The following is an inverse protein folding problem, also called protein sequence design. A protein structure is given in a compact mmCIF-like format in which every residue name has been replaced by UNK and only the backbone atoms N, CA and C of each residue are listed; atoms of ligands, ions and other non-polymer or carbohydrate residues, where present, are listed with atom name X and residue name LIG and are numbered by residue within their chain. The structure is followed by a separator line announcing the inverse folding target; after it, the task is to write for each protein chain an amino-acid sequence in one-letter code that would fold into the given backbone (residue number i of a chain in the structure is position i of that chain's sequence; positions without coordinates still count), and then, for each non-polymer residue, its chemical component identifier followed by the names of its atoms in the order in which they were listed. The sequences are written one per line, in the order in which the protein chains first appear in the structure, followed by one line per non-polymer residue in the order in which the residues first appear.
data_IF_215204717868
#
_entry.id   IF_215204717868
#
_cell.length_a   1.000
_cell.length_b   1.000
_cell.length_c   1.000
_cell.angle_alpha   90.00
_cell.angle_beta   90.00
_cell.angle_gamma   90.00
#
_symmetry.space_group_name_H-M   'P 1'
#
loop_
_entity.id
_entity.type
_entity.pdbx_description
1 polymer ?
#
# COMPACT_ATOMS: atom_id res chain seq x y z
N UNK A 1 -61.44 -4.52 -35.19
CA UNK A 1 -62.48 -4.10 -34.35
C UNK A 1 -62.43 -3.62 -32.88
N UNK A 2 -61.85 -2.45 -32.27
CA UNK A 2 -61.04 -0.82 -32.61
C UNK A 2 -60.92 -0.72 -31.31
N UNK A 3 -60.31 -0.13 -31.26
CA UNK A 3 -59.01 0.75 -30.05
C UNK A 3 -59.50 1.45 -28.87
N UNK A 4 -58.55 1.84 -27.83
CA UNK A 4 -58.58 3.14 -27.20
C UNK A 4 -57.21 2.94 -26.77
N UNK A 5 -56.70 3.80 -27.13
CA UNK A 5 -56.64 5.74 -26.88
C UNK A 5 -55.77 6.09 -25.34
N UNK A 6 -54.76 6.48 -25.09
CA UNK A 6 -54.52 7.93 -24.84
C UNK A 6 -53.18 7.90 -24.55
N UNK A 7 -52.63 8.92 -25.43
CA UNK A 7 -51.29 10.13 -24.60
C UNK A 7 -52.06 11.13 -23.94
N UNK A 8 -51.71 12.04 -23.93
CA UNK A 8 -50.42 13.07 -24.00
C UNK A 8 -49.79 13.60 -22.89
N UNK A 9 -48.67 14.12 -23.28
CA UNK A 9 -47.70 15.86 -23.27
C UNK A 9 -47.05 15.79 -21.89
N UNK A 10 -46.14 16.88 -21.80
CA UNK A 10 -45.19 17.71 -21.60
C UNK A 10 -44.13 16.62 -20.73
N UNK A 11 -42.33 17.50 -20.88
CA UNK A 11 -42.54 18.75 -20.71
C UNK A 11 -41.03 19.23 -21.52
N UNK A 12 -41.36 20.32 -22.62
CA UNK A 12 -39.91 21.06 -22.75
C UNK A 12 -39.39 21.61 -21.56
N UNK A 13 -37.66 21.85 -21.73
CA UNK A 13 -36.51 22.53 -20.98
C UNK A 13 -35.71 21.87 -20.55
N UNK A 14 -34.63 22.21 -21.18
CA UNK A 14 -33.76 23.43 -20.86
C UNK A 14 -32.45 23.61 -21.58
N UNK A 15 -31.72 24.22 -22.26
CA UNK A 15 -30.25 25.64 -21.35
C UNK A 15 -29.90 25.33 -22.43
N UNK A 16 -29.53 26.71 -22.69
CA UNK A 16 -28.60 27.67 -23.52
C UNK A 16 -27.31 26.85 -23.71
N UNK A 17 -26.66 26.32 -24.76
CA UNK A 17 -24.89 26.61 -24.63
C UNK A 17 -24.16 27.64 -24.37
N UNK A 18 -23.76 27.76 -23.57
CA UNK A 18 -22.67 29.62 -23.54
C UNK A 18 -21.55 28.94 -24.01
N UNK A 19 -20.90 29.33 -25.24
CA UNK A 19 -19.78 28.89 -24.85
C UNK A 19 -18.49 30.17 -24.71
N UNK A 20 -17.89 29.54 -23.65
CA UNK A 20 -16.97 30.74 -23.02
C UNK A 20 -15.90 30.41 -23.11
N UNK A 21 -15.22 31.13 -24.44
CA UNK A 21 -13.93 31.07 -24.95
C UNK A 21 -12.92 31.14 -23.47
N UNK A 22 -12.09 30.67 -22.92
CA UNK A 22 -11.07 30.24 -22.30
C UNK A 22 -9.68 30.76 -22.83
N UNK A 23 -9.48 32.02 -22.89
CA UNK A 23 -7.80 32.07 -23.04
C UNK A 23 -7.38 31.88 -22.05
N UNK A 24 -5.87 31.44 -22.84
CA UNK A 24 -4.93 30.75 -22.08
C UNK A 24 -3.85 32.01 -21.93
N UNK A 25 -3.32 31.86 -20.53
CA UNK A 25 -2.40 32.64 -20.52
C UNK A 25 -0.94 31.78 -20.86
N UNK A 26 -0.08 32.62 -21.35
CA UNK A 26 1.69 32.01 -22.40
C UNK A 26 2.03 31.40 -20.72
N UNK A 27 3.03 30.41 -20.81
CA UNK A 27 3.77 30.11 -19.92
C UNK A 27 5.23 31.14 -20.11
N UNK A 28 5.18 31.53 -19.05
CA UNK A 28 6.78 32.18 -18.41
C UNK A 28 7.84 31.53 -18.32
N UNK A 29 8.86 31.30 -18.56
CA UNK A 29 10.48 30.17 -18.22
C UNK A 29 10.93 30.87 -16.91
N UNK A 30 10.62 30.26 -15.77
CA UNK A 30 11.20 30.92 -14.37
C UNK A 30 12.73 30.05 -14.38
N UNK A 31 13.53 30.66 -14.87
CA UNK A 31 15.04 30.37 -14.50
C UNK A 31 15.27 30.13 -13.13
N UNK A 32 15.37 28.93 -12.68
CA UNK A 32 15.87 28.91 -11.31
C UNK A 32 17.41 28.48 -11.23
N UNK A 33 17.83 30.08 -11.06
CA UNK A 33 19.76 29.65 -10.84
C UNK A 33 19.85 29.11 -9.59
N UNK A 34 20.20 27.60 -9.39
CA UNK A 34 20.81 26.66 -8.23
C UNK A 34 22.13 27.73 -7.82
N UNK A 35 22.06 28.22 -6.81
CA UNK A 35 23.33 28.77 -5.90
C UNK A 35 23.96 27.41 -5.81
N UNK A 36 25.22 27.41 -5.60
CA UNK A 36 26.36 26.48 -4.88
C UNK A 36 25.90 25.78 -4.18
N UNK A 37 25.85 24.24 -3.87
CA UNK A 37 26.05 23.95 -2.38
C UNK A 37 26.19 23.94 -1.83
N UNK A 38 25.43 24.23 -0.46
CA UNK A 38 26.46 24.27 1.00
C UNK A 38 27.28 23.70 1.26
N UNK A 39 28.51 23.55 2.13
CA UNK A 39 29.50 22.50 2.36
C UNK A 39 29.04 21.88 3.33
N UNK A 40 29.37 20.43 3.37
CA UNK A 40 28.36 19.57 4.71
C UNK A 40 29.36 19.62 6.00
N UNK A 41 28.44 20.66 6.81
CA UNK A 41 29.07 20.44 7.78
C UNK A 41 28.69 19.43 8.26
N UNK A 42 29.95 19.18 9.29
CA UNK A 42 28.84 17.56 9.96
C UNK A 42 28.64 18.47 11.56
N UNK A 43 26.86 17.40 11.65
CA UNK A 43 26.06 18.39 12.56
C UNK A 43 26.47 17.17 13.91
N UNK A 44 26.39 17.86 15.28
CA UNK A 44 26.44 17.52 16.68
C UNK A 44 26.51 15.78 17.09
N UNK A 45 25.81 15.55 15.88
CA UNK A 45 24.94 14.11 16.90
C UNK A 45 26.68 12.70 16.87
N UNK A 46 27.48 12.91 17.39
CA UNK A 46 27.97 12.52 17.86
C UNK A 46 28.66 11.86 19.57
N UNK A 47 27.46 11.08 19.71
CA UNK A 47 27.74 10.37 20.90
C UNK A 47 26.76 9.53 20.91
N UNK A 48 27.25 8.02 21.25
CA UNK A 48 26.05 7.04 22.30
C UNK A 48 26.06 6.99 23.35
N UNK A 49 24.94 7.07 23.81
CA UNK A 49 25.49 6.88 25.92
C UNK A 49 26.02 5.70 25.95
N UNK A 50 26.39 5.74 27.06
CA UNK A 50 27.53 4.32 27.47
C UNK A 50 26.36 4.03 28.65
N UNK A 51 25.64 2.54 28.17
CA UNK A 51 25.42 1.94 29.80
C UNK A 51 24.09 1.65 29.02
N UNK A 52 23.36 0.77 28.78
CA UNK A 52 21.53 0.44 28.86
C UNK A 52 21.57 -0.86 27.93
N UNK A 53 21.27 -1.88 29.35
CA UNK A 53 20.78 -3.50 28.87
C UNK A 53 20.83 -4.21 27.91
N UNK A 54 21.67 -4.96 28.01
CA UNK A 54 21.41 -5.82 27.02
C UNK A 54 20.00 -6.67 26.29
N UNK A 55 19.30 -6.27 25.40
CA UNK A 55 18.46 -6.92 24.83
C UNK A 55 18.80 -8.34 24.52
N UNK A 56 18.06 -9.48 24.61
CA UNK A 56 18.51 -11.04 24.29
C UNK A 56 18.73 -11.01 22.65
N UNK A 57 19.92 -11.66 22.34
CA UNK A 57 20.27 -11.40 20.63
C UNK A 57 18.87 -12.27 20.01
N UNK A 58 18.47 -10.62 19.29
CA UNK A 58 17.62 -10.67 18.12
C UNK A 58 18.57 -11.45 17.40
N UNK A 59 18.26 -12.72 16.69
CA UNK A 59 18.88 -13.76 15.82
C UNK A 59 18.73 -12.54 14.97
N UNK A 60 20.31 -13.25 14.36
CA UNK A 60 20.84 -12.42 13.03
C UNK A 60 19.87 -13.27 12.14
N UNK A 61 18.83 -12.53 11.47
CA UNK A 61 18.25 -13.17 10.65
C UNK A 61 18.60 -12.12 9.46
N UNK A 62 19.47 -13.31 8.85
CA UNK A 62 19.98 -12.67 7.30
C UNK A 62 18.61 -12.25 6.10
N UNK A 63 18.54 -11.05 6.36
CA UNK A 63 17.40 -9.74 5.44
C UNK A 63 17.79 -10.53 4.33
N UNK A 64 18.21 -11.20 3.29
CA UNK A 64 17.63 -11.72 2.13
C UNK A 64 17.23 -13.24 2.07
N UNK A 65 17.02 -13.59 3.59
CA UNK A 65 16.38 -15.19 3.74
C UNK A 65 14.82 -14.73 4.35
N UNK A 66 14.23 -15.82 3.87
CA UNK A 66 12.77 -15.97 4.12
C UNK A 66 12.32 -15.89 5.32
N UNK A 67 11.56 -14.50 6.35
CA UNK A 67 11.96 -15.05 7.38
C UNK A 67 10.17 -16.00 7.26
N UNK A 68 10.16 -16.93 8.70
CA UNK A 68 9.05 -17.79 8.54
C UNK A 68 7.91 -16.91 9.11
N UNK A 69 7.52 -16.02 9.85
CA UNK A 69 6.78 -15.11 10.24
C UNK A 69 6.15 -14.09 9.38
N UNK A 70 6.56 -13.81 8.24
CA UNK A 70 6.39 -12.98 7.31
C UNK A 70 5.66 -14.14 6.29
N UNK A 71 6.32 -14.96 5.93
CA UNK A 71 5.52 -16.38 5.01
C UNK A 71 4.03 -16.49 5.56
N UNK A 72 4.06 -17.12 7.28
CA UNK A 72 2.25 -16.85 7.54
C UNK A 72 1.69 -16.03 7.63
N UNK A 73 2.34 -14.80 7.89
CA UNK A 73 1.97 -13.87 7.78
C UNK A 73 0.93 -13.33 6.14
N UNK A 74 1.84 -13.89 5.07
CA UNK A 74 1.54 -13.70 3.91
C UNK A 74 0.18 -14.65 3.57
N UNK A 75 0.61 -15.71 3.71
CA UNK A 75 -0.46 -17.07 3.75
C UNK A 75 -1.37 -16.51 4.47
N UNK A 76 -1.61 -15.95 5.74
CA UNK A 76 -3.10 -15.68 6.16
C UNK A 76 -3.67 -13.94 5.50
N UNK A 77 -2.82 -12.89 5.29
CA UNK A 77 -3.87 -12.29 4.03
C UNK A 77 -3.95 -12.73 3.23
N UNK A 78 -3.24 -13.36 1.87
CA UNK A 78 -3.62 -13.61 0.84
C UNK A 78 -4.97 -15.09 0.91
N UNK A 79 -4.97 -15.75 1.98
CA UNK A 79 -6.21 -16.63 2.31
C UNK A 79 -6.97 -15.71 2.80
N UNK A 80 -7.39 -14.72 3.50
CA UNK A 80 -7.96 -13.78 3.88
C UNK A 80 -8.94 -13.23 2.77
N UNK A 81 -7.49 -12.98 1.77
CA UNK A 81 -7.95 -12.27 0.39
C UNK A 81 -9.32 -13.05 -0.72
N UNK A 82 -8.85 -14.37 -0.56
CA UNK A 82 -9.09 -15.18 -1.76
C UNK A 82 -10.53 -15.89 -1.27
N UNK A 83 -10.78 -15.85 0.14
CA UNK A 83 -12.06 -16.28 0.82
C UNK A 83 -13.06 -15.51 0.60
N UNK A 84 -13.10 -14.14 0.00
CA UNK A 84 -13.69 -13.38 -0.34
C UNK A 84 -14.55 -13.19 -1.63
N UNK A 85 -15.49 -12.93 -1.95
CA UNK A 85 -16.48 -12.43 -2.62
C UNK A 85 -16.25 -10.78 -2.66
N UNK A 86 -16.57 -10.33 -1.92
CA UNK A 86 -16.56 -8.80 -2.12
C UNK A 86 -15.69 -7.89 -1.58
N UNK A 87 -15.53 -7.12 -2.03
CA UNK A 87 -14.07 -6.07 -2.27
C UNK A 87 -14.71 -5.50 -0.45
N UNK A 88 -15.43 -5.05 0.11
CA UNK A 88 -15.45 -4.65 1.27
C UNK A 88 -14.69 -5.56 2.25
N UNK A 89 -16.31 -6.56 2.03
CA UNK A 89 -15.80 -8.06 3.23
C UNK A 89 -14.38 -8.48 3.37
N UNK A 90 -13.66 -8.18 1.68
CA UNK A 90 -12.05 -8.24 2.17
C UNK A 90 -11.38 -7.67 2.56
N UNK A 91 -11.51 -6.10 2.35
CA UNK A 91 -11.25 -5.15 3.00
C UNK A 91 -10.91 -5.33 4.78
N UNK A 92 -12.32 -6.07 5.14
CA UNK A 92 -12.47 -5.77 6.51
C UNK A 92 -11.69 -7.32 7.18
N UNK A 93 -11.78 -8.11 6.24
CA UNK A 93 -10.66 -9.52 6.28
C UNK A 93 -9.12 -9.13 6.84
N UNK A 94 -8.38 -8.05 5.87
CA UNK A 94 -7.50 -8.04 6.18
C UNK A 94 -7.08 -6.88 7.22
N UNK A 95 -7.85 -6.35 8.08
CA UNK A 95 -7.84 -5.43 8.76
C UNK A 95 -6.46 -5.79 9.35
N UNK A 96 -6.42 -7.18 10.52
CA UNK A 96 -5.26 -7.55 11.68
C UNK A 96 -4.18 -7.88 10.83
N UNK A 97 -3.78 -7.76 9.72
CA UNK A 97 -2.57 -7.92 8.77
C UNK A 97 -1.98 -6.98 8.63
N UNK A 98 -2.61 -6.10 8.48
CA UNK A 98 -2.18 -4.50 7.91
C UNK A 98 -1.61 -3.39 9.02
N UNK A 99 -0.62 -2.62 8.66
CA UNK A 99 0.32 -1.69 9.69
C UNK A 99 -0.64 -0.82 9.93
N UNK A 100 -0.97 0.12 10.81
CA UNK A 100 -1.33 1.08 11.53
C UNK A 100 -1.43 2.38 9.96
N UNK A 101 -0.18 2.38 9.93
CA UNK A 101 -0.28 3.54 8.81
C UNK A 101 -1.18 3.29 7.60
N UNK A 102 -1.58 2.15 7.42
CA UNK A 102 -2.96 2.11 6.08
C UNK A 102 -4.29 2.32 6.47
N UNK A 103 -4.15 2.34 8.05
CA UNK A 103 -5.58 2.50 8.18
C UNK A 103 -5.99 3.90 8.19
N UNK A 104 -7.53 4.16 8.02
CA UNK A 104 -8.07 5.62 8.08
C UNK A 104 -8.18 6.12 9.46
N UNK A 105 -9.06 7.17 9.71
CA UNK A 105 -9.98 7.35 10.32
C UNK A 105 -10.38 6.89 11.08
N UNK A 106 -11.37 6.34 10.20
CA UNK A 106 -12.63 5.20 10.72
C UNK A 106 -11.91 3.72 11.24
N UNK A 107 -10.71 3.22 11.19
CA UNK A 107 -10.01 2.09 11.48
C UNK A 107 -10.00 1.10 10.38
N UNK A 108 -10.79 1.61 9.21
CA UNK A 108 -10.84 0.94 8.05
C UNK A 108 -9.62 0.81 7.43
N UNK A 109 -9.30 0.61 5.89
CA UNK A 109 -8.23 1.10 5.34
C UNK A 109 -8.47 2.31 4.45
N UNK A 110 -7.29 3.20 4.59
CA UNK A 110 -7.81 4.63 3.90
C UNK A 110 -7.93 4.35 2.81
N UNK A 111 -8.69 5.50 2.17
CA UNK A 111 -9.53 6.03 0.88
C UNK A 111 -8.33 5.81 0.01
N UNK A 112 -7.03 5.93 0.21
CA UNK A 112 -5.87 6.03 -0.87
C UNK A 112 -5.37 4.31 -1.23
N UNK A 113 -5.24 3.72 0.39
CA UNK A 113 -4.79 2.05 0.05
C UNK A 113 -6.15 1.65 -1.00
N UNK A 114 -7.14 1.96 -0.65
CA UNK A 114 -8.29 1.07 -1.00
C UNK A 114 -8.44 1.17 -2.31
N UNK A 115 -8.36 2.87 -2.88
CA UNK A 115 -8.60 2.83 -4.41
C UNK A 115 -7.38 1.96 -5.40
N UNK A 116 -6.12 2.57 -4.97
CA UNK A 116 -5.19 3.10 -5.83
C UNK A 116 -4.12 0.90 -5.32
N UNK A 117 -4.32 0.63 -4.01
CA UNK A 117 -3.27 -0.44 -3.69
C UNK A 117 -4.36 -1.70 -3.32
N UNK A 118 -5.48 -1.57 -2.89
CA UNK A 118 -6.57 -2.84 -2.34
C UNK A 118 -7.18 -3.44 -3.31
N UNK A 119 -7.74 -2.32 -3.95
CA UNK A 119 -8.75 -2.59 -5.30
C UNK A 119 -7.83 -3.79 -6.43
N UNK A 120 -6.84 -3.55 -6.76
CA UNK A 120 -6.09 -3.82 -7.52
C UNK A 120 -5.71 -5.26 -6.99
N UNK A 121 -4.88 -5.36 -5.82
CA UNK A 121 -4.69 -6.49 -4.96
C UNK A 121 -6.01 -7.55 -4.67
N UNK A 122 -6.76 -7.44 -4.78
CA UNK A 122 -8.32 -8.66 -4.14
C UNK A 122 -8.70 -8.50 -6.15
N UNK A 123 -8.32 -7.77 -6.73
CA UNK A 123 -9.04 -8.58 -8.09
C UNK A 123 -7.09 -9.32 -8.76
N UNK A 124 -6.03 -9.50 -8.56
CA UNK A 124 -5.01 -10.24 -8.69
C UNK A 124 -5.00 -11.64 -7.76
N UNK A 125 -5.61 -11.64 -6.28
CA UNK A 125 -5.19 -12.43 -5.47
C UNK A 125 -5.39 -13.25 -6.45
N UNK A 126 -6.56 -13.84 -6.79
CA UNK A 126 -6.64 -15.31 -7.14
C UNK A 126 -5.38 -15.77 -8.52
N UNK A 127 -4.80 -14.99 -8.17
CA UNK A 127 -3.73 -15.44 -9.72
C UNK A 127 -2.25 -16.04 -8.97
N UNK A 128 -2.43 -15.29 -7.39
CA UNK A 128 -1.52 -16.20 -6.61
C UNK A 128 -1.42 -17.60 -5.71
N UNK A 129 -0.19 -18.13 -5.53
CA UNK A 129 -0.32 -19.75 -4.89
C UNK A 129 -0.65 -19.24 -3.64
N UNK A 130 -1.19 -20.49 -2.80
CA UNK A 130 -1.80 -20.51 -1.46
C UNK A 130 -1.66 -21.85 -1.25
N UNK A 131 0.01 -22.07 -0.27
CA UNK A 131 0.40 -21.26 0.47
C UNK A 131 1.07 -20.37 -0.68
N UNK A 132 1.65 -19.77 0.02
CA UNK A 132 2.91 -18.62 -0.76
C UNK A 132 3.83 -19.01 -1.14
N UNK A 133 4.42 -18.88 -1.96
CA UNK A 133 5.61 -19.36 -2.70
C UNK A 133 6.57 -17.75 -3.19
N UNK A 134 7.75 -17.57 -1.76
CA UNK A 134 8.72 -16.14 -1.87
C UNK A 134 9.68 -16.38 -3.08
N UNK A 135 9.68 -15.71 -4.04
CA UNK A 135 10.53 -16.11 -5.13
C UNK A 135 11.97 -15.65 -4.63
N UNK A 136 11.90 -14.47 -4.23
CA UNK A 136 12.87 -13.66 -3.82
C UNK A 136 12.32 -12.30 -2.52
N UNK A 137 13.57 -11.90 -1.80
CA UNK A 137 13.23 -11.53 -0.77
C UNK A 137 14.15 -10.18 -1.06
N UNK A 138 13.85 -8.69 -0.97
CA UNK A 138 14.54 -7.60 -1.16
C UNK A 138 14.30 -6.63 0.43
N UNK A 139 15.60 -6.39 1.35
CA UNK A 139 15.45 -5.71 1.96
C UNK A 139 15.25 -4.28 1.28
N UNK A 140 14.42 -3.49 2.42
CA UNK A 140 14.32 -2.33 2.08
C UNK A 140 14.77 -1.08 2.86
N UNK A 141 15.60 -0.44 2.42
CA UNK A 141 16.26 0.90 3.25
C UNK A 141 15.33 1.83 4.39
N UNK A 142 13.87 1.45 4.26
CA UNK A 142 13.23 2.26 5.20
C UNK A 142 13.19 1.73 6.10
N UNK A 143 13.24 2.47 7.18
CA UNK A 143 13.53 2.29 9.40
C UNK A 143 12.35 2.77 9.57
N UNK A 144 11.56 3.40 9.34
CA UNK A 144 10.07 3.50 10.21
C UNK A 144 9.00 4.07 9.00
N UNK A 145 8.00 3.46 9.18
CA UNK A 145 6.22 3.23 8.74
C UNK A 145 5.70 4.17 9.30
N UNK A 146 4.49 5.01 8.75
CA UNK A 146 3.59 6.10 9.44
C UNK A 146 3.78 7.28 9.73
N UNK A 147 3.07 8.40 10.44
CA UNK A 147 3.31 9.27 10.41
C UNK A 147 2.86 10.53 11.87
N UNK A 148 3.71 10.66 12.53
CA UNK A 148 3.09 11.24 14.32
C UNK A 148 2.48 9.87 15.08
N UNK A 149 1.18 9.48 15.12
CA UNK A 149 0.70 8.75 16.47
C UNK A 149 1.34 7.37 15.74
N UNK A 150 0.91 7.42 14.11
CA UNK A 150 1.20 6.34 13.85
C UNK A 150 2.73 5.52 13.14
N UNK A 151 3.47 6.54 13.34
CA UNK A 151 4.83 6.07 13.38
C UNK A 151 5.30 4.74 14.26
N UNK A 152 6.28 3.65 13.38
CA UNK A 152 6.90 3.33 14.02
C UNK A 152 8.71 2.73 13.18
N UNK A 153 9.59 2.20 14.49
CA UNK A 153 10.67 1.98 13.91
C UNK A 153 10.63 0.37 14.01
N UNK A 154 11.71 0.39 12.77
CA UNK A 154 11.45 -1.34 12.10
C UNK A 154 12.71 -1.35 11.32
N UNK A 155 12.14 -2.06 10.35
CA UNK A 155 12.87 -2.86 9.14
C UNK A 155 11.57 -3.36 8.30
N UNK A 156 11.38 -2.87 6.87
CA UNK A 156 10.78 -3.27 6.17
C UNK A 156 11.56 -3.64 4.93
N UNK A 157 10.97 -5.23 4.57
CA UNK A 157 11.65 -6.04 3.54
C UNK A 157 10.19 -6.57 2.71
N UNK A 158 10.76 -6.06 1.12
CA UNK A 158 9.76 -6.51 0.16
C UNK A 158 9.80 -8.39 -0.11
N UNK A 159 9.01 -9.03 -0.40
CA UNK A 159 8.86 -10.18 -0.33
C UNK A 159 7.81 -11.06 -1.69
N UNK A 160 8.81 -11.14 -2.81
CA UNK A 160 8.20 -11.67 -3.73
C UNK A 160 7.52 -12.73 -4.12
N UNK A 161 5.94 -12.91 -4.26
CA UNK A 161 5.08 -13.61 -4.41
C UNK A 161 5.08 -14.47 -5.74
N UNK A 162 5.14 -15.14 -5.54
CA UNK A 162 5.04 -16.56 -6.63
C UNK A 162 3.15 -16.66 -7.81
N UNK A 163 3.20 -16.13 -8.60
CA UNK A 163 1.68 -16.53 -9.29
C UNK A 163 1.82 -18.01 -9.20
N UNK A 164 0.43 -18.71 -9.26
CA UNK A 164 0.35 -20.13 -9.42
C UNK A 164 0.37 -20.67 -10.94
N UNK A 165 0.91 -22.01 -10.65
CA UNK A 165 1.73 -22.78 -11.81
C UNK A 165 0.33 -22.60 -13.44
N UNK A 166 0.94 -22.29 -14.49
CA UNK A 166 0.22 -21.66 -15.67
C UNK A 166 -0.44 -20.33 -15.63
N UNK A 167 0.17 -19.12 -14.49
CA UNK A 167 -0.07 -18.00 -14.42
C UNK A 167 0.85 -17.11 -15.20
N UNK A 168 0.55 -16.88 -16.06
CA UNK A 168 1.66 -15.44 -16.76
C UNK A 168 1.96 -14.24 -16.14
N UNK A 169 3.26 -14.07 -15.92
CA UNK A 169 3.55 -12.65 -15.41
C UNK A 169 4.89 -12.63 -14.05
N UNK A 170 5.19 -11.91 -13.53
CA UNK A 170 6.40 -11.71 -12.92
C UNK A 170 5.49 -11.54 -11.59
N UNK A 171 6.41 -12.32 -10.19
CA UNK A 171 5.96 -12.25 -8.77
C UNK A 171 5.49 -10.88 -8.34
N UNK A 172 4.55 -10.15 -7.63
CA UNK A 172 4.84 -9.46 -7.02
C UNK A 172 5.02 -9.13 -5.64
N UNK A 173 5.58 -7.46 -5.36
CA UNK A 173 6.65 -7.66 -4.25
C UNK A 173 5.26 -7.10 -3.03
N UNK A 174 4.93 -7.71 -1.90
CA UNK A 174 4.45 -7.40 -0.84
C UNK A 174 5.63 -7.29 0.31
N UNK A 175 5.24 -5.36 0.68
CA UNK A 175 5.76 -5.26 1.68
C UNK A 175 5.48 -5.57 2.91
N UNK A 176 6.23 -6.52 3.73
CA UNK A 176 5.88 -6.67 5.14
C UNK A 176 6.85 -5.79 5.96
N UNK A 177 6.47 -5.33 7.31
CA UNK A 177 7.38 -4.02 8.11
C UNK A 177 7.48 -5.05 9.25
N UNK A 178 8.65 -4.99 9.66
CA UNK A 178 9.06 -6.19 11.57
C UNK A 178 9.50 -4.52 12.54
N UNK A 179 8.95 -4.73 13.53
CA UNK A 179 8.94 -3.42 14.23
C UNK A 179 10.10 -3.27 14.97
N UNK A 180 11.01 -2.37 15.71
CA UNK A 180 11.59 -3.01 16.43
C UNK A 180 11.53 -3.57 18.05
N UNK A 181 10.31 -3.05 18.14
CA UNK A 181 9.44 -3.63 19.31
C UNK A 181 9.40 -4.95 19.52
N UNK A 182 9.93 -5.81 18.48
CA UNK A 182 9.91 -6.92 18.59
C UNK A 182 7.88 -7.52 18.88
N UNK A 183 7.17 -6.80 18.43
CA UNK A 183 5.78 -6.64 17.83
C UNK A 183 5.73 -7.93 16.97
N UNK A 184 4.38 -8.37 16.48
CA UNK A 184 4.31 -9.31 14.92
C UNK A 184 4.85 -8.35 14.26
N UNK A 185 5.22 -8.90 13.10
CA UNK A 185 5.15 -8.13 11.44
C UNK A 185 3.98 -7.93 11.42
N UNK A 186 4.00 -6.86 9.96
CA UNK A 186 2.50 -6.41 9.54
C UNK A 186 2.94 -5.94 8.02
N UNK A 187 1.95 -6.02 7.64
CA UNK A 187 1.77 -5.60 6.27
C UNK A 187 2.00 -4.24 5.74
N UNK A 188 2.92 -3.65 5.09
CA UNK A 188 2.96 -2.06 5.70
C UNK A 188 2.72 -1.37 3.77
N UNK A 189 2.71 -2.43 2.99
CA UNK A 189 2.01 -1.93 1.50
C UNK A 189 2.18 -3.32 0.98
N UNK A 190 0.77 -3.23 0.36
CA UNK A 190 0.57 -4.26 -0.72
C UNK A 190 0.35 -3.66 -2.24
N UNK A 191 1.81 -4.09 -3.14
CA UNK A 191 1.66 -3.31 -4.31
C UNK A 191 0.69 -3.82 -5.46
N UNK A 192 0.93 -3.76 -6.52
CA UNK A 192 0.11 -4.06 -7.50
C UNK A 192 0.84 -5.30 -7.24
N UNK A 193 -0.14 -6.44 -6.31
CA UNK A 193 -0.28 -8.11 -6.48
C UNK A 193 -1.21 -7.72 -8.03
#
# INVERSE_FOLDING_TARGET
MRPTSASPIAALAASACLLMACSAPAPRPSTVTLGPPPPQGQGPYGAPPPGGVASPPGQAVDPTAVDPSATRLLDAFLSALQGQRDEEAAARAVLPFVHKSMLGPSGGLSDDVRRFSFKKAFGAAPLYAVPVVVTRVRPSSTTAIGFGPTGERGRSVDYFVAKRPGQVGMPAPVTVFFPESGAPPSIAYVGSL
#
